data_IF_733662019444
#
_entry.id   IF_733662019444
#
_cell.length_a   1.000
_cell.length_b   1.000
_cell.length_c   1.000
_cell.angle_alpha   90.00
_cell.angle_beta   90.00
_cell.angle_gamma   90.00
#
_symmetry.space_group_name_H-M   'P 1'
#
loop_
_entity.id
_entity.type
_entity.pdbx_description
1 polymer ?
#
# COMPACT_ATOMS: atom_id res chain seq x y z
N UNK A 1 32.40 -38.28 29.47
CA UNK A 1 32.59 -37.93 28.14
C UNK A 1 30.94 -37.87 28.13
N UNK A 2 31.00 -36.36 27.04
CA UNK A 2 29.76 -35.82 27.05
C UNK A 2 28.64 -36.13 26.25
N UNK A 3 27.35 -36.11 27.05
CA UNK A 3 26.10 -36.64 26.33
C UNK A 3 25.54 -35.41 25.19
N UNK A 4 25.50 -36.24 24.01
CA UNK A 4 25.11 -35.36 23.14
C UNK A 4 23.98 -34.44 23.35
N UNK A 5 23.56 -33.32 22.22
CA UNK A 5 22.81 -32.70 22.79
C UNK A 5 21.35 -33.27 22.07
N UNK A 6 20.27 -33.31 22.77
CA UNK A 6 18.56 -33.65 22.31
C UNK A 6 17.66 -32.63 22.02
N UNK A 7 18.65 -31.24 21.51
CA UNK A 7 17.90 -29.79 21.43
C UNK A 7 17.95 -30.09 20.02
N UNK A 8 18.68 -30.39 18.98
CA UNK A 8 18.48 -29.82 17.87
C UNK A 8 17.61 -30.33 16.71
N UNK A 9 17.04 -31.80 16.67
CA UNK A 9 15.80 -32.10 16.03
C UNK A 9 14.54 -31.18 16.06
N UNK A 10 14.24 -30.90 17.13
CA UNK A 10 12.93 -30.37 17.75
C UNK A 10 13.09 -28.93 16.80
N UNK A 11 14.14 -28.36 17.35
CA UNK A 11 14.04 -26.90 17.07
C UNK A 11 14.52 -26.63 14.86
N UNK A 12 14.78 -27.42 14.47
CA UNK A 12 15.49 -27.77 12.98
C UNK A 12 14.04 -28.13 12.77
N UNK A 13 12.94 -29.09 12.95
CA UNK A 13 11.92 -29.33 12.72
C UNK A 13 10.91 -28.30 12.74
N UNK A 14 10.41 -27.32 14.16
CA UNK A 14 9.91 -26.19 14.19
C UNK A 14 10.15 -25.21 13.50
N UNK A 15 11.69 -24.64 12.91
CA UNK A 15 12.26 -24.13 11.70
C UNK A 15 11.71 -24.34 10.45
N UNK A 16 11.27 -25.30 10.34
CA UNK A 16 11.41 -25.79 9.11
C UNK A 16 9.44 -25.51 8.84
N UNK A 17 9.15 -26.17 9.92
CA UNK A 17 7.60 -26.21 9.61
C UNK A 17 7.19 -24.18 9.91
N UNK A 18 7.54 -23.35 10.23
CA UNK A 18 7.69 -22.06 10.53
C UNK A 18 7.74 -21.53 8.53
N UNK A 19 8.97 -21.93 8.27
CA UNK A 19 8.84 -21.43 6.69
C UNK A 19 7.89 -21.90 6.16
N UNK A 20 7.28 -23.26 6.06
CA UNK A 20 6.44 -23.91 5.33
C UNK A 20 5.21 -23.18 5.95
N UNK A 21 4.76 -22.81 6.66
CA UNK A 21 3.39 -21.89 6.87
C UNK A 21 3.41 -20.57 7.01
N UNK A 22 4.42 -20.08 6.72
CA UNK A 22 4.67 -18.71 6.87
C UNK A 22 4.43 -18.26 4.75
N UNK A 23 2.81 -18.48 4.44
CA UNK A 23 2.98 -17.54 2.77
C UNK A 23 3.84 -16.34 3.06
N UNK A 24 4.86 -16.07 2.47
CA UNK A 24 5.16 -14.58 2.19
C UNK A 24 3.85 -13.91 1.70
N UNK A 25 3.32 -13.14 2.78
CA UNK A 25 1.96 -12.25 1.93
C UNK A 25 2.50 -11.74 0.76
N UNK A 26 2.40 -12.14 -0.56
CA UNK A 26 1.92 -12.28 -1.63
C UNK A 26 1.89 -10.56 -1.87
N UNK A 27 1.96 -9.56 -1.85
CA UNK A 27 1.89 -8.15 -1.93
C UNK A 27 1.11 -7.92 -3.33
N UNK A 28 -0.26 -8.10 -3.35
CA UNK A 28 -0.77 -8.53 -4.33
C UNK A 28 -0.14 -7.46 -5.40
N UNK A 29 0.64 -8.15 -6.60
CA UNK A 29 1.26 -7.22 -7.50
C UNK A 29 0.27 -6.41 -7.99
N UNK A 30 0.94 -5.27 -7.71
CA UNK A 30 0.20 -3.91 -8.24
C UNK A 30 -0.94 -3.70 -9.28
N UNK A 31 -1.95 -3.55 -9.37
CA UNK A 31 -2.70 -3.60 -10.59
C UNK A 31 -2.31 -3.60 -12.04
N UNK A 32 -2.08 -3.96 -12.97
CA UNK A 32 -1.60 -3.27 -14.55
C UNK A 32 -1.79 -1.94 -14.33
N UNK A 33 -0.80 -1.11 -14.40
CA UNK A 33 -0.99 0.42 -14.43
C UNK A 33 -2.37 0.78 -15.66
N UNK A 34 -3.35 0.73 -15.64
CA UNK A 34 -3.70 1.59 -17.08
C UNK A 34 -3.90 2.90 -17.53
N UNK A 35 -3.05 2.81 -18.71
CA UNK A 35 -2.78 4.15 -19.26
C UNK A 35 -3.64 5.06 -18.87
N UNK A 36 -3.72 5.63 -17.86
CA UNK A 36 -4.88 7.05 -17.21
C UNK A 36 -5.86 6.44 -16.30
N UNK A 37 -5.19 5.34 -15.32
CA UNK A 37 -5.91 4.76 -13.97
C UNK A 37 -5.23 6.18 -13.22
N UNK A 38 -6.18 7.29 -12.32
CA UNK A 38 -6.18 7.76 -11.33
C UNK A 38 -5.46 6.58 -10.10
N UNK A 39 -4.30 7.44 -9.77
CA UNK A 39 -3.20 6.40 -8.82
C UNK A 39 -3.38 7.27 -7.49
N UNK A 40 -4.06 6.39 -6.40
CA UNK A 40 -4.31 7.01 -4.71
C UNK A 40 -3.18 7.13 -3.75
N UNK A 41 -2.87 7.94 -3.65
CA UNK A 41 -1.87 8.80 -3.05
C UNK A 41 -2.35 9.60 -1.98
N UNK A 42 -1.34 9.46 -0.94
CA UNK A 42 -1.66 10.06 0.45
C UNK A 42 -0.90 11.19 0.62
N UNK A 43 -1.74 12.55 -0.12
CA UNK A 43 -1.20 14.13 0.02
C UNK A 43 -1.75 14.65 1.28
N UNK A 44 -0.84 15.56 1.94
CA UNK A 44 -1.61 16.40 2.75
C UNK A 44 -1.97 17.90 2.23
N UNK A 45 -3.19 18.45 2.47
CA UNK A 45 -4.00 19.25 1.84
C UNK A 45 -4.65 20.28 2.98
N UNK A 46 -3.69 21.29 2.45
CA UNK A 46 -4.69 22.26 3.68
C UNK A 46 -5.76 22.41 4.10
N UNK A 47 -6.61 22.56 5.26
CA UNK A 47 -8.04 22.26 5.32
C UNK A 47 -9.53 23.18 4.38
N UNK A 48 -8.74 24.71 4.71
CA UNK A 48 -9.53 25.36 4.02
C UNK A 48 -9.78 25.08 2.76
N UNK A 49 -8.41 24.66 1.61
CA UNK A 49 -8.86 24.09 0.04
C UNK A 49 -9.70 22.98 0.12
N UNK A 50 -9.45 22.06 1.04
CA UNK A 50 -10.30 20.82 0.92
C UNK A 50 -11.77 21.05 1.50
N UNK A 51 -12.22 22.08 2.06
CA UNK A 51 -13.20 22.27 2.65
C UNK A 51 -13.56 23.59 1.60
N UNK A 52 -13.33 24.41 0.47
CA UNK A 52 -13.94 24.63 -0.41
C UNK A 52 -14.68 23.81 -1.37
N UNK A 53 -13.49 22.52 -2.08
CA UNK A 53 -13.96 21.44 -3.03
C UNK A 53 -15.32 20.95 -2.55
N UNK A 54 -14.98 20.21 -1.21
CA UNK A 54 -16.04 19.17 -0.61
C UNK A 54 -17.23 19.94 -0.32
N UNK A 55 -17.26 21.48 -0.35
CA UNK A 55 -18.59 22.33 -0.35
C UNK A 55 -19.28 22.46 -0.88
N UNK A 56 -18.76 22.27 -2.69
CA UNK A 56 -19.77 22.41 -3.87
C UNK A 56 -20.00 20.81 -3.95
N UNK A 57 -20.20 19.91 -2.70
CA UNK A 57 -20.93 18.43 -3.40
C UNK A 57 -20.46 17.70 -3.91
N UNK A 58 -20.96 16.52 -4.46
CA UNK A 58 -20.33 15.27 -5.11
C UNK A 58 -19.37 15.36 -6.42
N UNK A 59 -18.37 14.67 -6.30
CA UNK A 59 -17.28 15.12 -7.49
C UNK A 59 -15.94 16.19 -6.71
N UNK A 60 -16.30 16.46 -5.61
CA UNK A 60 -15.48 17.29 -5.24
C UNK A 60 -13.96 17.11 -5.96
N UNK A 61 -13.55 15.45 -5.71
CA UNK A 61 -11.86 14.55 -6.03
C UNK A 61 -11.76 15.07 -7.44
N UNK A 62 -13.08 15.29 -8.32
CA UNK A 62 -12.82 14.86 -9.92
C UNK A 62 -12.26 16.89 -10.22
N UNK A 63 -13.20 17.56 -8.92
CA UNK A 63 -12.96 19.06 -9.46
C UNK A 63 -11.22 19.54 -9.03
N UNK A 64 -11.03 19.18 -8.08
CA UNK A 64 -9.90 19.39 -7.55
C UNK A 64 -8.35 18.98 -8.10
N UNK A 65 -8.73 17.35 -8.84
CA UNK A 65 -8.09 17.05 -9.72
C UNK A 65 -7.70 17.96 -11.39
N UNK A 66 -8.87 18.48 -11.45
CA UNK A 66 -8.99 19.52 -12.05
C UNK A 66 -7.61 20.43 -11.91
N UNK A 67 -8.52 21.25 -10.88
CA UNK A 67 -7.21 22.56 -10.97
C UNK A 67 -5.90 21.92 -10.68
N UNK A 68 -5.68 20.76 -10.34
CA UNK A 68 -4.09 20.38 -10.17
C UNK A 68 -3.49 20.19 -11.81
N UNK A 69 -4.29 19.61 -12.63
CA UNK A 69 -4.01 19.25 -14.26
C UNK A 69 -3.89 20.61 -14.54
N UNK A 70 -4.63 21.71 -14.40
CA UNK A 70 -4.94 22.99 -14.97
C UNK A 70 -3.11 23.67 -14.43
N UNK A 71 -2.77 23.23 -13.08
CA UNK A 71 -1.83 24.41 -12.70
C UNK A 71 -0.56 23.11 -13.11
N UNK A 72 -0.26 22.35 -13.27
CA UNK A 72 0.80 21.67 -13.71
C UNK A 72 0.79 21.99 -15.42
N UNK A 73 0.27 22.47 -15.98
CA UNK A 73 0.19 22.15 -17.41
C UNK A 73 -0.60 21.02 -18.18
N UNK A 74 -1.21 20.29 -17.50
CA UNK A 74 -1.50 19.21 -17.87
C UNK A 74 -2.62 19.47 -18.23
N UNK A 75 -2.99 19.99 -19.52
CA UNK A 75 -4.48 20.39 -19.88
C UNK A 75 -5.04 19.07 -20.53
#
# INVERSE_FOLDING_TARGET
>A
MARRPIGDSRSQAEAAFKSATTKPAEQPAAPPSVPGAKEMVSLRIDRDVLDFFQGDGPGWQERINAALRKASGKT
#
